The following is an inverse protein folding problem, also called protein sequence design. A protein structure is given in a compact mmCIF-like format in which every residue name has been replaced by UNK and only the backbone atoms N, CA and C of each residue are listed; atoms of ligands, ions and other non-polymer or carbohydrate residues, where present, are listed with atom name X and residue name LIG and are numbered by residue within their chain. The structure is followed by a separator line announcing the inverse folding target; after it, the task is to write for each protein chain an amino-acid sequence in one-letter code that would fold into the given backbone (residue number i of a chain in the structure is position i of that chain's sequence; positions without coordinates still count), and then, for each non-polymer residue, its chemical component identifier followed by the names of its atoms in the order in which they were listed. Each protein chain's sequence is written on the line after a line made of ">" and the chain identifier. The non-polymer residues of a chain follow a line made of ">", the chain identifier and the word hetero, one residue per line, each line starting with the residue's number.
data_IF_826034810408
#
_entry.id   IF_826034810408
#
_cell.length_a   1.000
_cell.length_b   1.000
_cell.length_c   1.000
_cell.angle_alpha   90.00
_cell.angle_beta   90.00
_cell.angle_gamma   90.00
#
_symmetry.space_group_name_H-M   'P 1'
#
loop_
_entity.id
_entity.type
_entity.pdbx_description
1 polymer ?
#
# COMPACT_ATOMS: atom_id res chain seq x y z
N UNK A 1 12.95 6.75 -1.09
CA UNK A 1 11.88 6.97 -1.23
C UNK A 1 11.57 7.37 -2.70
N UNK A 2 10.72 6.61 -3.92
CA UNK A 2 10.78 7.38 -4.78
C UNK A 2 8.84 7.44 -4.96
N UNK A 3 8.76 8.74 -5.20
CA UNK A 3 7.11 8.76 -5.41
C UNK A 3 6.39 8.43 -7.13
N UNK A 4 5.62 7.56 -6.99
CA UNK A 4 4.85 7.71 -8.63
C UNK A 4 3.39 7.96 -8.96
N UNK A 5 3.47 8.83 -9.64
CA UNK A 5 2.46 9.89 -9.82
C UNK A 5 2.09 9.59 -11.46
N UNK A 6 0.22 10.00 -11.91
CA UNK A 6 0.06 10.03 -13.07
C UNK A 6 0.90 10.51 -13.57
N UNK A 7 1.31 10.49 -15.25
CA UNK A 7 2.69 10.90 -15.98
C UNK A 7 2.44 12.46 -16.65
N UNK A 8 1.45 12.54 -16.86
CA UNK A 8 0.40 13.90 -17.63
C UNK A 8 0.27 15.02 -16.63
N UNK A 9 0.33 14.80 -14.78
CA UNK A 9 0.20 15.76 -14.09
C UNK A 9 1.71 15.91 -13.49
N UNK A 10 1.83 17.04 -12.88
CA UNK A 10 2.58 17.86 -11.70
C UNK A 10 2.23 17.04 -10.78
N UNK A 11 3.57 16.23 -10.08
CA UNK A 11 3.75 15.17 -8.61
C UNK A 11 2.96 15.82 -7.70
N UNK A 12 2.83 17.44 -7.36
CA UNK A 12 2.65 18.43 -6.50
C UNK A 12 0.96 18.60 -6.32
N UNK A 13 0.20 17.82 -7.52
CA UNK A 13 -1.08 17.99 -7.25
C UNK A 13 -1.64 16.69 -6.72
N UNK A 14 -0.49 15.90 -6.90
CA UNK A 14 -1.36 14.47 -5.93
C UNK A 14 -0.57 13.95 -5.24
N UNK A 15 0.74 14.26 -4.76
CA UNK A 15 1.60 14.24 -3.51
C UNK A 15 1.90 14.96 -3.01
N UNK A 16 1.59 15.38 -1.45
CA UNK A 16 2.72 16.30 -0.60
C UNK A 16 3.35 15.71 0.65
N UNK A 17 4.37 15.64 0.85
CA UNK A 17 4.59 15.95 2.51
C UNK A 17 4.73 17.02 3.49
N UNK A 18 4.20 17.50 4.57
CA UNK A 18 4.27 18.18 5.35
C UNK A 18 3.93 18.15 6.53
N UNK A 19 4.97 18.55 7.87
CA UNK A 19 4.35 18.28 9.14
C UNK A 19 4.50 16.83 9.27
N UNK A 20 5.78 15.93 8.15
CA UNK A 20 5.93 15.03 9.19
C UNK A 20 5.06 13.90 8.76
N UNK A 21 3.71 14.35 7.70
CA UNK A 21 2.76 13.25 7.00
C UNK A 21 2.58 13.36 5.40
N UNK A 22 2.63 12.43 4.72
CA UNK A 22 2.93 11.61 3.08
C UNK A 22 1.09 12.48 3.04
N UNK A 23 0.80 13.21 2.45
CA UNK A 23 -0.40 12.82 1.97
C UNK A 23 -0.96 12.80 0.19
N UNK A 24 -1.38 11.71 -0.37
CA UNK A 24 -1.63 10.83 -1.40
C UNK A 24 -3.20 10.92 -1.85
N UNK A 25 -2.86 11.75 -3.26
CA UNK A 25 -4.34 11.57 -3.64
C UNK A 25 -4.41 11.00 -5.26
N UNK A 26 -5.14 10.18 -6.05
CA UNK A 26 -5.53 10.42 -7.33
C UNK A 26 -7.27 10.40 -7.64
N UNK A 27 -7.48 10.66 -8.77
CA UNK A 27 -9.12 10.32 -9.54
C UNK A 27 -9.25 9.14 -9.89
N UNK A 28 -10.67 9.10 -10.17
CA UNK A 28 -10.44 7.81 -10.95
C UNK A 28 -9.84 7.83 -12.79
N UNK A 29 -10.27 9.22 -12.86
CA UNK A 29 -9.62 9.39 -14.72
C UNK A 29 -9.03 9.97 -14.46
N UNK A 30 -7.47 9.84 -13.70
CA UNK A 30 -6.39 10.41 -13.89
C UNK A 30 -5.93 9.67 -14.96
N UNK A 31 -4.28 9.79 -15.40
CA UNK A 31 -3.99 8.66 -16.13
C UNK A 31 -2.64 7.79 -14.99
N UNK A 32 -2.08 6.73 -15.81
CA UNK A 32 -1.62 5.79 -15.37
C UNK A 32 -0.34 6.29 -14.68
N UNK A 33 0.62 5.98 -14.09
CA UNK A 33 2.04 6.27 -13.94
C UNK A 33 3.14 6.12 -15.21
N UNK A 34 2.90 5.76 -15.93
CA UNK A 34 3.44 5.50 -17.14
C UNK A 34 2.70 5.82 -18.65
N UNK A 35 3.24 6.47 -19.60
CA UNK A 35 2.92 6.61 -20.85
C UNK A 35 2.09 5.07 -21.15
N UNK A 36 1.21 4.87 -22.11
CA UNK A 36 1.16 3.45 -22.59
C UNK A 36 0.86 2.27 -21.43
N UNK A 37 0.55 2.59 -20.16
CA UNK A 37 0.37 1.70 -19.19
C UNK A 37 -0.75 1.63 -18.71
N UNK A 38 -1.50 0.12 -19.21
CA UNK A 38 -2.44 -0.01 -18.97
C UNK A 38 -2.90 -0.48 -17.84
N UNK A 39 -2.41 -0.07 -16.62
CA UNK A 39 -2.36 0.41 -15.04
C UNK A 39 -3.35 1.11 -15.15
N UNK A 40 -4.04 0.77 -13.80
CA UNK A 40 -4.81 1.96 -13.10
C UNK A 40 -3.63 3.17 -12.46
N UNK A 41 -4.74 4.11 -12.47
CA UNK A 41 -4.07 5.50 -11.82
C UNK A 41 -3.24 5.49 -10.57
N UNK A 42 -2.51 6.06 -9.78
CA UNK A 42 -1.76 5.95 -8.78
C UNK A 42 -0.95 7.10 -8.21
N UNK A 43 -0.92 7.34 -6.85
CA UNK A 43 0.11 8.48 -6.34
C UNK A 43 0.72 7.53 -5.39
N UNK A 44 1.94 7.06 -5.15
CA UNK A 44 2.59 5.71 -4.33
C UNK A 44 3.65 5.86 -4.04
N UNK A 45 4.49 5.79 -3.17
CA UNK A 45 6.35 5.84 -2.63
C UNK A 45 6.36 4.50 -2.95
N UNK A 46 7.35 4.29 -3.60
CA UNK A 46 7.67 2.98 -3.22
C UNK A 46 9.49 3.23 -2.04
N UNK A 47 9.18 2.45 -1.48
CA UNK A 47 11.00 2.73 -0.31
C UNK A 47 11.92 1.84 -1.05
N UNK A 48 12.66 2.59 -1.70
CA UNK A 48 13.63 2.31 -2.02
C UNK A 48 14.73 1.90 -1.29
N UNK A 49 15.81 1.21 -1.37
CA UNK A 49 17.04 0.80 -0.39
C UNK A 49 16.66 -0.21 0.92
N UNK A 50 15.29 -1.23 0.32
CA UNK A 50 14.96 -2.08 1.23
C UNK A 50 14.56 -3.46 0.26
N UNK A 51 15.03 -3.80 -0.81
CA UNK A 51 14.57 -4.74 -1.52
C UNK A 51 14.90 -5.54 -1.26
N UNK A 52 14.35 -7.29 -1.45
CA UNK A 52 14.60 -8.18 -0.34
C UNK A 52 14.22 -9.37 -1.33
N UNK A 53 15.00 -10.48 -1.39
CA UNK A 53 15.04 -11.69 -1.75
C UNK A 53 14.55 -13.12 -0.47
N UNK A 54 15.11 -12.96 0.75
CA UNK A 54 14.49 -13.59 1.53
C UNK A 54 14.62 -12.81 3.24
N UNK A 55 14.17 -13.67 4.40
CA UNK A 55 14.34 -13.18 5.43
C UNK A 55 13.27 -12.51 6.24
N UNK A 56 13.26 -11.86 7.18
CA UNK A 56 12.28 -11.67 7.85
C UNK A 56 12.20 -10.22 7.76
N UNK A 57 11.09 -9.60 7.13
CA UNK A 57 10.56 -7.79 7.07
C UNK A 57 9.40 -7.32 7.59
N UNK A 58 9.94 -6.37 7.56
CA UNK A 58 8.62 -5.57 8.47
C UNK A 58 8.45 -4.04 7.85
N UNK A 59 7.36 -3.94 7.53
CA UNK A 59 6.48 -2.20 7.03
C UNK A 59 5.64 -2.60 8.52
N UNK A 60 6.00 -0.96 8.97
CA UNK A 60 5.25 0.10 10.18
C UNK A 60 5.03 0.86 9.25
N UNK A 61 3.77 1.61 9.62
CA UNK A 61 3.66 2.99 9.49
C UNK A 61 1.83 3.56 10.08
N UNK A 62 1.67 4.57 10.41
CA UNK A 62 0.18 5.22 10.59
C UNK A 62 -0.31 5.20 9.26
N UNK A 63 -1.71 5.07 9.11
CA UNK A 63 -2.49 5.29 8.01
C UNK A 63 -3.46 5.94 8.25
N UNK A 64 -4.00 6.71 7.70
CA UNK A 64 -5.07 7.49 7.41
C UNK A 64 -6.42 7.53 6.39
N UNK A 65 -7.23 7.07 6.23
CA UNK A 65 -8.24 7.52 5.04
C UNK A 65 -9.28 7.92 5.27
N UNK A 66 -9.42 8.90 4.67
CA UNK A 66 -10.91 9.99 4.53
C UNK A 66 -12.08 9.23 4.25
N UNK A 67 -13.17 9.49 4.59
CA UNK A 67 -14.09 8.51 4.08
C UNK A 67 -14.80 9.31 2.56
N UNK A 68 -15.08 8.27 2.01
CA UNK A 68 -15.65 8.23 0.57
C UNK A 68 -14.10 7.68 -0.27
N UNK A 69 -13.46 7.29 0.78
CA UNK A 69 -12.49 6.43 -0.76
C UNK A 69 -12.42 5.34 -0.60
N UNK A 70 -12.78 4.76 -1.95
CA UNK A 70 -12.99 3.16 -2.22
C UNK A 70 -12.62 2.65 -3.54
N UNK A 71 -12.58 0.96 -3.28
CA UNK A 71 -11.48 0.27 -4.79
C UNK A 71 -10.05 1.19 -4.60
N UNK A 72 -9.21 1.11 -3.58
CA UNK A 72 -7.94 1.55 -3.71
C UNK A 72 -7.25 0.52 -3.40
N UNK A 73 -5.85 0.44 -3.41
CA UNK A 73 -4.93 -0.28 -2.78
C UNK A 73 -4.17 0.74 -1.51
N UNK A 74 -3.93 0.54 -0.65
CA UNK A 74 -2.95 1.44 0.26
C UNK A 74 -1.54 1.38 0.92
N UNK A 75 -1.32 0.20 0.83
CA UNK A 75 -0.01 -0.41 0.63
C UNK A 75 0.19 -1.74 0.27
N UNK A 76 1.19 -2.09 -0.68
CA UNK A 76 1.69 -3.30 -0.86
C UNK A 76 2.98 -4.21 -0.20
N UNK A 77 2.97 -4.74 -0.90
CA UNK A 77 4.21 -5.98 -0.61
C UNK A 77 4.61 -6.41 -2.24
N UNK A 78 5.45 -5.78 -2.94
CA UNK A 78 5.32 -5.85 -5.14
C UNK A 78 6.23 -7.17 -4.72
N UNK A 79 6.26 -7.77 -5.67
CA UNK A 79 7.19 -8.80 -6.43
C UNK A 79 6.01 -10.10 -5.84
N UNK A 80 6.31 -11.25 -7.06
CA UNK A 80 5.76 -12.38 -7.03
C UNK A 80 5.88 -13.53 -8.07
N UNK A 81 5.89 -14.23 -7.93
CA UNK A 81 6.17 -15.99 -8.87
C UNK A 81 5.53 -15.54 -10.47
N UNK A 82 3.84 -15.46 -10.10
CA UNK A 82 3.19 -15.81 -10.84
C UNK A 82 2.02 -14.39 -10.84
N UNK A 83 2.22 -13.52 -9.95
CA UNK A 83 1.50 -12.01 -10.09
C UNK A 83 2.61 -10.81 -9.49
N UNK A 84 1.98 -9.82 -9.71
CA UNK A 84 2.53 -8.70 -9.79
C UNK A 84 3.10 -8.46 -8.00
N UNK A 85 2.32 -8.93 -7.09
CA UNK A 85 2.57 -8.79 -5.90
C UNK A 85 2.28 -10.24 -5.12
N UNK A 86 2.74 -9.88 -3.34
CA UNK A 86 3.03 -10.92 -2.33
C UNK A 86 1.77 -10.36 -1.86
N UNK A 87 1.14 -8.94 -1.69
CA UNK A 87 0.34 -9.13 -1.20
C UNK A 87 -0.01 -7.25 -0.67
N UNK A 88 -1.50 -7.30 -1.36
CA UNK A 88 -2.12 -5.42 -1.56
C UNK A 88 -3.44 -5.49 -0.05
N UNK A 89 -3.13 -4.14 0.39
CA UNK A 89 -4.03 -4.14 1.53
C UNK A 89 -4.93 -2.84 0.87
N UNK A 90 -6.43 -3.40 0.77
CA UNK A 90 -7.07 -2.24 0.18
C UNK A 90 -8.46 -1.90 1.30
N UNK A 91 -9.06 -0.74 0.45
CA UNK A 91 -9.99 0.29 1.07
C UNK A 91 -11.25 -0.46 -0.06
N UNK A 92 -12.62 -1.00 0.92
CA UNK A 92 -13.56 -0.57 0.10
C UNK A 92 -14.71 -0.50 1.11
N UNK A 93 -15.49 0.47 0.79
CA UNK A 93 -16.60 0.93 1.39
C UNK A 93 -16.43 1.17 3.02
N UNK A 94 -14.88 1.77 3.39
CA UNK A 94 -14.55 1.70 4.36
C UNK A 94 -13.80 0.57 5.56
N UNK A 95 -13.90 -0.54 4.80
CA UNK A 95 -13.48 -1.94 5.28
C UNK A 95 -12.21 -1.86 4.60
N UNK A 96 -11.51 -2.49 5.42
CA UNK A 96 -9.88 -3.09 4.99
C UNK A 96 -10.37 -4.38 4.64
N UNK A 97 -9.37 -4.70 3.16
CA UNK A 97 -8.98 -5.85 2.88
C UNK A 97 -8.00 -5.97 2.14
N UNK A 98 -7.64 -7.60 2.59
CA UNK A 98 -6.75 -8.04 1.45
C UNK A 98 -7.01 -8.82 0.33
N UNK A 99 -6.48 -8.11 -1.14
CA UNK A 99 -7.57 -7.99 -2.28
C UNK A 99 -8.43 -7.53 -2.15
N UNK A 100 -9.85 -8.76 -1.97
CA UNK A 100 -10.99 -8.97 -2.24
C UNK A 100 -11.78 -9.09 -0.44
N UNK A 101 -10.68 -9.81 0.06
CA UNK A 101 -11.01 -10.28 1.53
C UNK A 101 -11.12 -9.47 2.57
N UNK A 102 -11.96 -9.12 3.17
CA UNK A 102 -12.55 -7.82 3.84
C UNK A 102 -11.72 -8.71 5.52
N UNK A 103 -10.93 -7.58 5.90
CA UNK A 103 -10.57 -7.96 7.29
C UNK A 103 -10.97 -7.45 8.54
N UNK A 104 -11.31 -6.23 7.75
CA UNK A 104 -11.34 -4.88 9.45
C UNK A 104 -12.54 -3.94 8.53
N UNK A 105 -13.64 -3.99 9.81
CA UNK A 105 -14.54 -3.01 9.18
C UNK A 105 -14.10 -1.35 9.74
N UNK A 106 -14.91 -0.42 8.96
CA UNK A 106 -14.29 1.23 9.71
C UNK A 106 -13.41 2.04 9.67
N UNK A 107 -12.33 2.16 8.92
CA UNK A 107 -11.42 2.25 9.07
C UNK A 107 -11.28 4.06 8.72
N UNK A 108 -12.15 4.58 8.49
CA UNK A 108 -12.40 6.26 7.78
C UNK A 108 -11.83 6.95 9.26
N UNK A 109 -11.69 7.58 8.70
CA UNK A 109 -11.34 9.13 9.22
C UNK A 109 -10.95 9.43 10.49
N UNK A 110 -10.21 7.99 10.71
CA UNK A 110 -8.87 7.99 11.89
C UNK A 110 -7.54 7.27 11.48
N UNK A 111 -6.39 7.93 12.41
CA UNK A 111 -5.57 6.90 12.33
C UNK A 111 -5.37 5.36 12.89
N UNK A 112 -4.51 4.91 12.00
CA UNK A 112 -4.55 3.18 12.38
C UNK A 112 -3.28 3.09 11.98
N UNK A 113 -2.44 2.11 13.08
CA UNK A 113 -1.05 1.72 12.99
C UNK A 113 -1.11 0.46 12.46
N UNK A 114 -0.90 0.46 10.83
CA UNK A 114 -0.52 -0.77 9.98
C UNK A 114 0.98 -1.26 10.36
N UNK A 115 0.82 -2.82 10.57
CA UNK A 115 2.31 -3.23 10.34
C UNK A 115 2.12 -4.76 9.92
N UNK A 116 2.72 -4.67 8.79
CA UNK A 116 2.88 -6.74 7.61
C UNK A 116 4.22 -6.75 7.49
N UNK A 117 4.24 -7.86 8.51
CA UNK A 117 5.42 -8.74 8.10
C UNK A 117 5.45 -9.70 7.30
N UNK A 118 6.74 -9.98 6.11
CA UNK A 118 6.60 -10.59 5.06
C UNK A 118 7.93 -11.78 5.99
N UNK A 119 7.94 -12.74 5.71
CA UNK A 119 8.86 -14.27 6.34
C UNK A 119 8.83 -15.04 4.58
N UNK A 120 9.90 -14.11 3.77
CA UNK A 120 10.23 -15.10 2.22
C UNK A 120 10.82 -16.70 2.78
N UNK A 121 11.19 -16.93 3.95
CA UNK A 121 11.89 -17.99 3.82
C UNK A 121 10.55 -19.03 4.72
N UNK A 122 9.56 -18.52 5.38
CA UNK A 122 8.49 -19.33 5.23
C UNK A 122 7.27 -19.19 4.42
N UNK A 123 7.82 -18.65 3.33
CA UNK A 123 6.23 -17.94 2.39
C UNK A 123 5.30 -17.04 2.86
N UNK A 124 5.21 -16.87 4.65
CA UNK A 124 3.87 -16.06 4.63
C UNK A 124 4.23 -14.52 5.06
N UNK A 125 2.64 -14.02 4.82
CA UNK A 125 2.14 -12.63 5.24
C UNK A 125 1.30 -12.56 6.45
N UNK A 126 2.08 -11.96 7.73
CA UNK A 126 1.21 -11.63 8.88
C UNK A 126 0.49 -9.46 8.48
N UNK A 127 -0.51 -9.63 8.72
CA UNK A 127 -1.08 -8.05 8.84
C UNK A 127 -1.88 -7.71 10.01
N UNK A 128 -1.10 -6.94 10.68
CA UNK A 128 -1.65 -6.29 11.93
C UNK A 128 -2.37 -4.63 12.01
N UNK A 129 -3.41 -4.44 12.70
CA UNK A 129 -3.92 -3.51 12.42
C UNK A 129 -4.14 -2.89 13.83
N UNK A 130 -3.62 -1.77 14.17
CA UNK A 130 -3.33 -1.25 15.49
C UNK A 130 -3.29 -2.39 16.86
N UNK A 131 -1.85 -2.95 16.28
CA UNK A 131 -1.82 -4.52 16.97
C UNK A 131 -2.75 -5.56 17.15
N UNK A 132 -3.90 -5.69 16.38
CA UNK A 132 -4.53 -7.21 16.63
C UNK A 132 -4.27 -7.47 15.18
N UNK A 133 -3.78 -8.91 14.86
CA UNK A 133 -3.44 -9.68 13.83
C UNK A 133 -4.77 -10.01 13.33
N UNK A 134 -5.31 -9.52 11.99
CA UNK A 134 -6.21 -8.73 10.90
C UNK A 134 -6.18 -10.10 10.11
N UNK A 135 -5.08 -10.87 9.65
CA UNK A 135 -4.86 -11.52 8.42
C UNK A 135 -3.21 -12.04 8.57
N UNK A 136 -3.27 -13.60 8.46
CA UNK A 136 -2.36 -14.31 8.06
C UNK A 136 -2.21 -15.26 6.93
N UNK A 137 -1.40 -15.64 5.99
CA UNK A 137 -1.64 -16.58 4.87
C UNK A 137 -0.38 -16.17 3.99
N UNK A 138 -0.53 -17.34 2.71
CA UNK A 138 1.22 -17.36 2.11
C UNK A 138 1.35 -16.25 1.31
N UNK A 139 2.48 -16.15 0.89
CA UNK A 139 2.71 -15.17 0.06
C UNK A 139 2.46 -15.67 -1.82
N UNK A 140 3.26 -15.02 -2.72
CA UNK A 140 2.90 -15.68 -3.74
C UNK A 140 4.59 -15.35 -4.22
N UNK A 141 5.03 -16.12 -3.84
CA UNK A 141 6.54 -16.68 -3.78
C UNK A 141 7.14 -15.09 -4.72
N UNK A 142 8.50 -15.66 -5.51
CA UNK A 142 8.95 -14.42 -5.69
C UNK A 142 9.96 -14.20 -5.74
N UNK A 143 11.65 -13.67 -6.03
CA UNK A 143 12.59 -13.61 -6.19
C UNK A 143 13.14 -12.16 -5.40
N UNK A 144 12.08 -11.35 -6.02
CA UNK A 144 12.47 -9.50 -5.41
C UNK A 144 11.65 -8.96 -4.68
N UNK A 145 11.41 -8.44 -3.99
CA UNK A 145 10.14 -7.81 -3.06
C UNK A 145 10.70 -6.53 -2.71
N UNK A 146 9.79 -5.58 -2.53
CA UNK A 146 9.52 -4.46 -1.67
C UNK A 146 8.25 -3.73 -1.57
N UNK A 147 8.45 -3.05 -0.58
CA UNK A 147 7.44 -1.66 0.49
C UNK A 147 6.93 -0.98 -0.50
N UNK A 148 5.90 -0.38 -0.54
CA UNK A 148 4.73 0.44 -1.49
C UNK A 148 3.57 0.61 -0.48
N UNK A 149 3.63 1.87 0.00
CA UNK A 149 1.99 2.72 0.29
C UNK A 149 1.87 4.14 -1.10
N UNK A 150 0.12 4.31 -0.34
CA UNK A 150 -0.26 5.38 -1.19
C UNK A 150 -1.55 5.11 -1.42
N UNK A 151 -2.07 5.60 -2.68
CA UNK A 151 -3.35 5.32 -3.13
C UNK A 151 -2.95 4.87 -4.69
N UNK A 152 -3.25 3.72 -5.12
CA UNK A 152 -3.74 2.69 -6.21
C UNK A 152 -4.46 2.17 -6.51
N UNK A 153 -5.63 3.02 -7.55
CA UNK A 153 -6.71 2.76 -7.67
C UNK A 153 -7.12 1.42 -8.29
N UNK A 154 -7.94 0.56 -8.23
CA UNK A 154 -8.35 -0.43 -8.02
C UNK A 154 -10.23 -0.67 -8.44
N UNK A 155 -10.53 -2.12 -8.57
CA UNK A 155 -11.55 -2.13 -9.24
C UNK A 155 -12.99 -1.56 -7.92
N UNK A 156 -13.86 -0.42 -8.68
CA UNK A 156 -14.89 -0.11 -7.39
C UNK A 156 -14.12 0.98 -6.81
N UNK A 157 -13.58 1.71 -7.66
CA UNK A 157 -12.72 2.69 -7.30
C UNK A 157 -13.48 4.28 -7.00
N UNK A 158 -13.45 4.73 -6.27
CA UNK A 158 -14.29 6.33 -5.76
C UNK A 158 -13.93 7.45 -7.29
N UNK A 159 -14.50 8.50 -7.07
CA UNK A 159 -13.88 9.66 -7.97
C UNK A 159 -12.99 10.19 -7.24
N UNK A 160 -12.37 10.57 -6.11
CA UNK A 160 -11.46 10.65 -5.25
C UNK A 160 -10.75 9.29 -4.42
N UNK A 161 -9.50 8.93 -5.00
CA UNK A 161 -9.12 8.34 -3.21
C UNK A 161 -7.81 8.97 -2.77
N UNK A 162 -7.68 9.13 -1.66
CA UNK A 162 -6.89 9.48 -0.74
C UNK A 162 -6.13 8.41 0.32
N UNK A 163 -4.87 8.94 0.73
CA UNK A 163 -4.74 8.63 2.18
C UNK A 163 -3.41 9.12 2.68
N UNK A 164 -3.41 8.76 3.68
CA UNK A 164 -1.95 9.95 4.46
C UNK A 164 -1.32 8.91 5.17
N UNK A 165 -0.10 9.38 5.62
CA UNK A 165 0.96 8.29 6.27
C UNK A 165 2.21 8.81 6.96
N UNK A 166 2.30 8.43 7.97
CA UNK A 166 3.45 8.86 9.11
C UNK A 166 3.83 7.81 9.70
N UNK A 167 5.18 8.54 10.46
CA UNK A 167 5.75 7.36 11.18
C UNK A 167 6.49 6.23 10.26
N UNK A 168 6.71 6.25 9.12
CA UNK A 168 6.84 4.80 8.13
C UNK A 168 8.24 4.43 8.49
N UNK A 169 8.37 3.13 9.15
CA UNK A 169 9.95 2.37 9.13
C UNK A 169 9.52 0.99 8.35
N UNK A 170 11.03 0.47 7.86
CA UNK A 170 11.13 -0.76 7.48
C UNK A 170 11.92 -1.01 8.65
N UNK A 171 11.90 -2.59 8.96
CA UNK A 171 12.32 -3.20 9.88
C UNK A 171 13.03 -4.77 9.26
N UNK A 172 14.16 -5.41 9.48
CA UNK A 172 14.86 -6.38 9.22
C UNK A 172 14.87 -7.12 10.61
N UNK A 173 14.49 -8.50 11.07
CA UNK A 173 14.81 -9.25 11.65
C UNK A 173 16.18 -9.71 11.81
N UNK A 174 17.07 -9.21 12.61
CA UNK A 174 18.61 -9.88 12.41
C UNK A 174 18.19 -11.11 12.55
N UNK A 175 18.96 -11.67 12.12
CA UNK A 175 19.57 -13.41 12.75
C UNK A 175 20.96 -13.64 13.70
#
# INVERSE_FOLDING_TARGET
>A
MKVQWPYDLRKEERYSFANGVHTLKVYSNDKPFKQHSPTKPRTEVHITGYDYSSGVWQFEGHGFVPSGTSGVCIMQVFGASEHASTLMVRVYGGNLAIYRSKVLPDIYDRWFRLNVIHNVDDGEVKVYVDRSLVYKGPDHGGKSHYFKFGVYAQNDDSRLMESRWKGIKILRKKS
#
